data_IF_858246885734
#
_entry.id   IF_858246885734
#
_cell.length_a   1.000
_cell.length_b   1.000
_cell.length_c   1.000
_cell.angle_alpha   90.00
_cell.angle_beta   90.00
_cell.angle_gamma   90.00
#
_symmetry.space_group_name_H-M   'P 1'
#
loop_
_entity.id
_entity.type
_entity.pdbx_description
1 polymer ?
#
# COMPACT_ATOMS: atom_id res chain seq x y z
N UNK A 1 26.59 2.02 -13.41
CA UNK A 1 25.74 3.20 -14.31
C UNK A 1 24.64 3.79 -13.52
N UNK A 2 25.06 5.29 -13.37
CA UNK A 2 24.00 5.52 -12.65
C UNK A 2 22.63 6.02 -13.44
N UNK A 3 21.69 5.46 -14.05
CA UNK A 3 20.75 5.92 -14.36
C UNK A 3 20.07 7.39 -14.11
N UNK A 4 20.73 8.36 -15.39
CA UNK A 4 20.39 9.33 -15.27
C UNK A 4 19.22 9.84 -15.59
N UNK A 5 18.40 8.82 -16.03
CA UNK A 5 17.43 8.83 -17.06
C UNK A 5 16.16 7.46 -17.03
N UNK A 6 15.28 7.28 -17.50
CA UNK A 6 14.06 6.43 -17.47
C UNK A 6 13.20 6.52 -18.05
N UNK A 7 13.91 6.20 -19.94
CA UNK A 7 12.53 6.39 -21.14
C UNK A 7 13.13 7.63 -21.32
N UNK A 8 12.03 8.61 -21.52
CA UNK A 8 12.02 10.38 -21.30
C UNK A 8 11.65 10.78 -20.48
N UNK A 9 12.36 10.20 -19.04
CA UNK A 9 12.63 11.01 -17.43
C UNK A 9 13.86 10.90 -17.19
N UNK A 10 13.89 11.90 -16.78
CA UNK A 10 15.36 12.68 -15.76
C UNK A 10 14.85 11.91 -14.14
N UNK A 11 16.06 10.96 -13.92
CA UNK A 11 15.83 10.76 -12.36
C UNK A 11 16.91 11.23 -11.87
N UNK A 12 16.56 12.37 -10.71
CA UNK A 12 17.04 12.61 -9.73
C UNK A 12 17.63 12.36 -8.62
N UNK A 13 16.65 12.09 -7.46
CA UNK A 13 17.05 11.01 -6.42
C UNK A 13 16.16 10.05 -6.13
N UNK A 14 17.19 8.89 -5.10
CA UNK A 14 16.80 8.05 -4.83
C UNK A 14 15.65 8.12 -3.62
N UNK A 15 14.36 7.72 -3.40
CA UNK A 15 13.67 8.75 -2.58
C UNK A 15 13.00 6.96 -1.66
N UNK A 16 13.10 5.86 -2.47
CA UNK A 16 13.22 4.69 -1.01
C UNK A 16 13.36 3.57 -1.95
N UNK A 17 12.77 2.59 -1.17
CA UNK A 17 12.82 1.29 -2.32
C UNK A 17 10.99 0.43 -1.78
N UNK A 18 10.68 -0.18 -2.24
CA UNK A 18 9.64 -1.48 -2.04
C UNK A 18 9.84 -2.74 -2.89
N UNK A 19 9.96 -3.64 -2.30
CA UNK A 19 9.86 -5.30 -2.89
C UNK A 19 11.76 -5.32 -3.40
N UNK A 20 10.89 -5.32 -4.98
CA UNK A 20 12.16 -5.15 -5.89
C UNK A 20 12.30 -4.02 -6.74
N UNK A 21 11.60 -2.90 -6.36
CA UNK A 21 11.65 -1.11 -6.85
C UNK A 21 12.52 -0.82 -5.81
N UNK A 22 12.85 0.15 -6.59
CA UNK A 22 13.90 1.53 -6.27
C UNK A 22 13.03 2.25 -6.84
N UNK A 23 12.49 3.28 -5.79
CA UNK A 23 11.93 4.50 -6.85
C UNK A 23 12.59 6.00 -6.38
N UNK A 24 12.46 6.68 -7.36
CA UNK A 24 13.13 8.04 -7.87
C UNK A 24 12.01 9.23 -7.82
N UNK A 25 12.39 10.09 -7.49
CA UNK A 25 11.89 11.67 -8.25
C UNK A 25 12.51 11.55 -9.06
N UNK A 26 11.73 12.65 -10.17
CA UNK A 26 11.91 12.42 -11.61
C UNK A 26 11.35 13.24 -12.35
N UNK A 27 11.48 13.68 -13.52
CA UNK A 27 10.10 14.60 -14.37
C UNK A 27 10.42 14.06 -15.51
N UNK A 28 9.34 14.35 -16.52
CA UNK A 28 9.55 13.87 -17.90
C UNK A 28 10.23 15.14 -18.49
N UNK A 29 11.43 15.03 -19.47
CA UNK A 29 12.51 15.48 -19.98
C UNK A 29 11.57 16.98 -20.95
N UNK A 30 10.82 16.51 -21.67
CA UNK A 30 10.15 17.67 -22.19
C UNK A 30 9.46 18.28 -22.18
N UNK A 31 8.32 17.16 -21.14
CA UNK A 31 7.11 18.33 -20.73
C UNK A 31 7.15 18.92 -18.91
N UNK A 32 8.25 18.57 -18.65
CA UNK A 32 8.79 18.93 -17.31
C UNK A 32 7.68 18.55 -16.23
N UNK A 33 7.20 17.42 -16.37
CA UNK A 33 6.07 16.93 -15.73
C UNK A 33 6.78 15.86 -14.60
N UNK A 34 6.28 16.63 -13.46
CA UNK A 34 7.06 15.91 -11.95
C UNK A 34 6.50 14.53 -12.01
N UNK A 35 6.76 13.66 -11.58
CA UNK A 35 6.42 11.87 -11.44
C UNK A 35 7.66 11.31 -9.98
N UNK A 36 6.95 10.37 -9.29
CA UNK A 36 7.94 9.47 -9.20
C UNK A 36 7.76 7.90 -10.00
N UNK A 37 9.49 7.67 -10.19
CA UNK A 37 9.63 6.77 -11.14
C UNK A 37 9.71 5.01 -9.64
N UNK A 38 9.30 4.23 -10.20
CA UNK A 38 9.53 2.60 -9.96
C UNK A 38 10.46 2.16 -10.93
N UNK A 39 12.00 1.80 -10.47
CA UNK A 39 12.32 1.01 -11.72
C UNK A 39 12.73 -0.44 -10.78
N UNK A 40 12.31 -1.44 -11.61
CA UNK A 40 12.95 -2.75 -10.84
C UNK A 40 14.48 -2.78 -10.57
N UNK A 41 14.85 -3.36 -9.17
CA UNK A 41 16.13 -3.77 -9.17
C UNK A 41 17.12 -4.92 -9.54
N UNK A 42 16.03 -6.06 -10.38
CA UNK A 42 16.60 -7.20 -11.43
C UNK A 42 15.72 -6.47 -12.55
N UNK A 43 17.07 -7.33 -13.54
CA UNK A 43 16.23 -7.44 -14.49
C UNK A 43 14.63 -8.74 -14.82
N UNK A 44 13.79 -8.40 -15.61
CA UNK A 44 12.92 -8.74 -15.78
C UNK A 44 12.48 -9.13 -17.56
N UNK A 45 11.83 -10.33 -17.23
CA UNK A 45 11.51 -11.02 -18.51
C UNK A 45 10.59 -10.29 -18.99
N UNK A 46 10.34 -10.17 -20.12
CA UNK A 46 10.01 -8.99 -21.36
C UNK A 46 8.67 -9.99 -21.12
N UNK A 47 7.49 -9.40 -21.00
CA UNK A 47 5.87 -10.07 -20.71
C UNK A 47 5.32 -9.16 -21.45
N UNK A 48 3.91 -8.95 -22.01
CA UNK A 48 3.06 -8.25 -22.72
C UNK A 48 2.58 -7.54 -21.31
N UNK A 49 3.24 -6.35 -21.83
CA UNK A 49 2.66 -5.23 -20.94
C UNK A 49 1.67 -4.37 -21.10
N UNK A 50 1.01 -4.55 -22.67
CA UNK A 50 -0.02 -3.50 -23.22
C UNK A 50 -1.47 -3.69 -22.58
N UNK A 51 -1.51 -4.93 -21.19
CA UNK A 51 -2.57 -5.05 -20.96
C UNK A 51 -2.89 -4.13 -19.42
N UNK A 52 -1.35 -3.99 -18.67
CA UNK A 52 -1.01 -2.77 -17.66
C UNK A 52 -1.06 -1.53 -18.05
N UNK A 53 -0.95 -1.04 -19.38
CA UNK A 53 -1.28 0.43 -20.10
C UNK A 53 -2.52 0.51 -19.51
N UNK A 54 -3.77 -0.53 -19.38
CA UNK A 54 -5.01 0.17 -19.38
C UNK A 54 -5.04 0.68 -17.71
N UNK A 55 -4.20 0.66 -16.94
CA UNK A 55 -3.97 1.05 -15.02
C UNK A 55 -3.83 2.69 -16.01
N UNK A 56 -3.58 3.56 -16.29
CA UNK A 56 -3.52 4.87 -16.98
C UNK A 56 -4.50 5.39 -17.06
N UNK A 57 -6.02 4.67 -17.63
CA UNK A 57 -6.86 5.02 -17.55
C UNK A 57 -7.84 4.95 -16.42
N UNK A 58 -7.60 4.41 -14.99
CA UNK A 58 -7.95 4.51 -13.57
C UNK A 58 -7.61 5.81 -13.56
N UNK A 59 -8.72 6.00 -12.35
CA UNK A 59 -8.83 7.50 -11.61
C UNK A 59 -9.74 7.38 -10.40
N UNK A 60 -8.40 6.31 -9.13
CA UNK A 60 -9.67 5.83 -7.95
C UNK A 60 -8.82 6.92 -7.04
N UNK A 61 -9.38 8.23 -6.63
CA UNK A 61 -8.83 8.55 -5.59
C UNK A 61 -8.28 7.88 -4.25
N UNK A 62 -7.11 7.82 -4.11
CA UNK A 62 -6.56 7.21 -3.11
C UNK A 62 -5.29 6.46 -3.45
N UNK A 63 -5.54 6.22 -4.82
CA UNK A 63 -4.58 5.33 -5.60
C UNK A 63 -3.75 6.00 -6.34
N UNK A 64 -2.74 5.67 -6.37
CA UNK A 64 -1.49 6.84 -7.25
C UNK A 64 -1.87 6.71 -8.66
N UNK A 65 -1.98 7.79 -9.34
CA UNK A 65 -2.23 7.61 -10.74
C UNK A 65 -1.02 7.18 -11.51
N UNK A 66 -1.21 6.23 -12.41
CA UNK A 66 -0.13 5.89 -13.01
C UNK A 66 0.18 6.69 -14.51
N UNK A 67 1.26 6.93 -14.91
CA UNK A 67 1.31 7.67 -16.17
C UNK A 67 2.04 7.19 -17.26
N UNK A 68 2.85 6.46 -17.03
CA UNK A 68 3.47 5.13 -17.92
C UNK A 68 4.00 4.21 -17.22
N UNK A 69 3.97 2.87 -18.48
CA UNK A 69 4.88 1.52 -17.59
C UNK A 69 5.41 1.05 -19.36
N UNK A 70 6.60 1.04 -18.93
CA UNK A 70 7.29 0.58 -19.73
C UNK A 70 8.92 -0.70 -19.56
N UNK A 71 8.80 -1.31 -20.50
CA UNK A 71 10.64 -1.64 -20.15
C UNK A 71 11.93 -1.02 -20.36
N UNK A 72 12.63 -0.85 -19.96
CA UNK A 72 14.37 -0.39 -20.07
C UNK A 72 15.21 -0.86 -19.61
N UNK A 73 16.17 -1.45 -20.31
CA UNK A 73 17.03 -2.34 -20.14
C UNK A 73 16.61 -3.66 -19.47
N UNK A 74 16.03 -4.09 -19.60
CA UNK A 74 15.01 -5.14 -19.59
C UNK A 74 14.74 -4.74 -17.59
N UNK A 75 14.42 -3.79 -17.57
CA UNK A 75 13.67 -3.24 -16.12
C UNK A 75 12.28 -3.33 -15.89
N UNK A 76 11.54 -3.24 -15.39
CA UNK A 76 10.34 -2.75 -15.71
C UNK A 76 10.45 -1.35 -14.95
N UNK A 77 9.90 -0.22 -15.62
CA UNK A 77 9.44 0.99 -14.93
C UNK A 77 8.04 1.26 -15.00
N UNK A 78 7.93 2.00 -13.90
CA UNK A 78 6.63 2.43 -13.67
C UNK A 78 6.35 4.07 -13.53
N UNK A 79 6.08 5.11 -13.84
CA UNK A 79 5.81 6.41 -13.89
C UNK A 79 4.53 6.59 -13.04
N UNK A 80 4.30 7.16 -12.12
CA UNK A 80 3.45 7.46 -11.34
C UNK A 80 3.42 9.41 -11.37
N UNK A 81 2.00 9.33 -10.52
CA UNK A 81 2.07 11.13 -10.12
C UNK A 81 3.21 11.70 -9.50
N UNK A 82 3.30 12.85 -9.18
CA UNK A 82 4.74 13.12 -8.57
C UNK A 82 4.69 12.87 -7.13
N UNK A 83 6.02 12.91 -6.55
CA UNK A 83 6.84 12.45 -5.52
C UNK A 83 5.74 12.91 -4.21
N UNK A 84 5.43 12.07 -3.37
CA UNK A 84 4.67 12.36 -2.45
C UNK A 84 5.71 12.79 -1.43
N UNK A 85 5.21 13.93 -0.20
CA UNK A 85 5.76 14.49 1.55
C UNK A 85 6.69 13.13 1.81
N UNK A 86 6.47 11.78 1.87
CA UNK A 86 7.17 10.67 2.17
C UNK A 86 5.95 9.31 1.97
N UNK A 87 7.19 8.04 2.38
CA UNK A 87 6.30 7.40 2.72
C UNK A 87 5.88 7.17 4.15
N UNK A 88 5.18 5.89 4.02
CA UNK A 88 4.74 5.48 5.57
C UNK A 88 5.91 4.85 6.16
N UNK A 89 6.47 4.58 5.54
CA UNK A 89 7.70 3.69 5.98
C UNK A 89 8.47 4.84 6.64
N UNK A 90 8.56 6.50 6.13
CA UNK A 90 9.69 7.02 6.78
C UNK A 90 8.97 7.82 8.08
N UNK A 91 7.28 7.63 7.84
CA UNK A 91 6.49 8.41 9.14
C UNK A 91 6.47 7.72 10.11
N UNK A 92 6.64 6.24 10.16
CA UNK A 92 7.19 5.05 11.32
C UNK A 92 8.39 5.37 11.78
N UNK A 93 9.98 5.71 10.97
CA UNK A 93 10.89 5.85 10.88
C UNK A 93 11.36 7.54 12.08
N UNK A 94 10.40 8.47 11.57
CA UNK A 94 10.40 9.42 12.57
C UNK A 94 9.43 9.75 13.53
N UNK A 95 8.57 8.25 13.72
CA UNK A 95 7.91 8.31 15.15
C UNK A 95 8.25 8.29 16.06
N UNK A 96 8.13 8.65 17.17
CA UNK A 96 8.70 8.82 18.53
C UNK A 96 8.05 8.29 19.40
N UNK A 97 6.82 8.20 19.30
CA UNK A 97 5.42 7.41 20.38
C UNK A 97 4.26 6.81 19.92
N UNK A 98 3.80 6.07 19.94
CA UNK A 98 2.77 5.76 19.49
C UNK A 98 1.40 6.81 19.27
N UNK A 99 0.59 6.79 18.35
CA UNK A 99 -0.77 7.54 18.39
C UNK A 99 -1.45 7.25 19.09
N UNK A 100 -2.51 8.27 19.64
CA UNK A 100 -3.74 7.59 20.26
C UNK A 100 -4.52 6.61 19.30
N UNK A 101 -5.52 5.88 19.81
CA UNK A 101 -6.02 4.96 18.99
C UNK A 101 -6.79 5.73 18.18
N UNK A 102 -7.78 6.45 18.61
CA UNK A 102 -8.77 6.99 17.46
C UNK A 102 -7.84 7.75 16.27
N UNK A 103 -6.72 8.57 16.57
CA UNK A 103 -6.28 9.07 15.14
C UNK A 103 -5.72 7.73 14.44
N UNK A 104 -5.49 7.41 15.42
CA UNK A 104 -4.75 5.74 13.90
C UNK A 104 -5.76 4.93 13.29
N UNK A 105 -7.27 5.06 13.94
CA UNK A 105 -8.06 4.32 13.56
C UNK A 105 -7.94 5.44 12.10
N UNK A 106 -8.32 6.87 12.40
CA UNK A 106 -8.56 7.67 11.05
C UNK A 106 -7.75 7.69 10.38
N UNK A 107 -5.91 7.19 10.31
CA UNK A 107 -5.14 7.14 9.51
C UNK A 107 -5.58 5.89 8.87
N UNK A 108 -5.76 5.10 9.38
CA UNK A 108 -6.05 3.40 8.71
C UNK A 108 -7.19 3.74 8.08
N UNK A 109 -8.39 3.99 8.46
CA UNK A 109 -9.59 4.35 6.94
C UNK A 109 -9.46 4.86 6.22
N UNK A 110 -8.44 5.90 6.13
CA UNK A 110 -8.15 6.97 4.94
C UNK A 110 -7.22 6.14 3.98
N UNK A 111 -6.56 4.51 4.30
CA UNK A 111 -5.86 3.85 3.48
C UNK A 111 -7.05 2.45 2.99
N UNK A 112 -7.57 2.23 4.04
CA UNK A 112 -8.93 1.24 3.70
C UNK A 112 -10.14 1.98 2.94
N UNK A 113 -10.34 3.28 2.78
CA UNK A 113 -10.97 3.88 1.49
C UNK A 113 -11.36 3.68 -0.07
N UNK A 114 -9.52 3.44 -0.56
CA UNK A 114 -8.97 3.43 -1.88
C UNK A 114 -9.41 1.69 -2.38
N UNK A 115 -8.56 0.98 -0.69
CA UNK A 115 -9.12 -0.35 -1.33
C UNK A 115 -10.69 -0.72 -1.21
N UNK A 116 -11.55 -0.33 -0.51
CA UNK A 116 -12.70 -0.77 -0.61
C UNK A 116 -13.53 -0.70 -2.10
N UNK A 117 -12.14 0.41 -2.65
CA UNK A 117 -13.14 0.93 -4.32
C UNK A 117 -12.73 0.26 -5.19
N UNK A 118 -11.05 -0.01 -4.91
CA UNK A 118 -10.66 -1.49 -6.04
C UNK A 118 -11.65 -2.43 -5.47
N UNK A 119 -11.54 -3.27 -4.62
CA UNK A 119 -12.56 -4.69 -4.05
C UNK A 119 -13.78 -4.64 -4.66
N UNK A 120 -14.58 -3.15 -5.13
CA UNK A 120 -15.73 -3.45 -5.22
C UNK A 120 -15.98 -3.41 -6.46
N UNK A 121 -14.70 -2.94 -7.63
CA UNK A 121 -14.74 -3.25 -8.92
C UNK A 121 -13.97 -4.47 -8.98
N UNK A 122 -13.74 -5.27 -8.40
CA UNK A 122 -12.97 -6.60 -8.22
C UNK A 122 -11.69 -6.45 -9.03
N UNK A 123 -11.00 -5.71 -8.02
CA UNK A 123 -9.58 -5.63 -7.76
C UNK A 123 -8.97 -5.56 -6.63
N UNK A 124 -7.62 -5.46 -6.44
CA UNK A 124 -7.22 -5.38 -5.33
C UNK A 124 -5.20 -5.34 -5.19
N UNK A 125 -4.68 -4.47 -4.45
CA UNK A 125 -3.28 -4.05 -4.60
C UNK A 125 -2.36 -5.63 -4.57
N UNK A 126 -2.69 -6.18 -3.32
CA UNK A 126 -1.84 -7.68 -3.00
C UNK A 126 -0.66 -7.83 -3.04
N UNK A 127 0.16 -6.92 -2.91
CA UNK A 127 1.42 -6.53 -2.56
C UNK A 127 1.64 -5.48 -1.78
N UNK A 128 0.73 -4.92 -0.84
CA UNK A 128 0.62 -3.57 0.05
C UNK A 128 1.98 -3.44 0.89
N UNK A 129 2.35 -2.77 1.54
CA UNK A 129 3.19 -2.46 2.81
C UNK A 129 3.62 -1.05 2.91
N UNK A 130 4.08 -0.52 4.14
CA UNK A 130 4.79 0.63 4.65
C UNK A 130 4.89 1.63 3.57
N UNK A 131 5.86 0.90 2.43
CA UNK A 131 6.73 1.68 1.56
C UNK A 131 5.85 1.89 0.45
N UNK A 132 5.12 1.44 0.41
CA UNK A 132 3.76 1.92 -0.77
C UNK A 132 2.93 3.05 -0.40
N UNK A 133 2.43 3.23 0.66
CA UNK A 133 1.44 3.97 1.24
C UNK A 133 2.03 5.70 1.22
N UNK A 134 1.84 6.44 0.86
CA UNK A 134 2.29 7.50 0.70
C UNK A 134 1.75 9.13 1.50
N UNK A 135 2.22 9.86 2.13
CA UNK A 135 1.69 11.49 2.08
C UNK A 135 1.31 11.89 1.18
N UNK A 136 0.52 12.16 0.72
CA UNK A 136 0.54 13.78 0.01
C UNK A 136 -0.03 15.25 0.64
N UNK A 137 -0.19 16.39 0.27
CA UNK A 137 -0.31 17.36 0.62
C UNK A 137 -2.27 17.72 1.02
N UNK A 138 -2.35 18.44 2.35
CA UNK A 138 -3.79 18.25 2.68
C UNK A 138 -4.24 16.80 3.27
N UNK A 139 -3.48 16.01 3.92
CA UNK A 139 -3.68 15.13 4.67
C UNK A 139 -4.55 13.63 3.96
N UNK A 140 -3.69 13.74 2.83
CA UNK A 140 -4.03 12.49 1.70
C UNK A 140 -3.03 11.90 1.82
N UNK A 141 -3.59 10.20 1.85
CA UNK A 141 -3.35 9.10 1.42
C UNK A 141 -3.36 8.62 0.27
N UNK A 142 -2.10 8.35 -0.28
CA UNK A 142 -2.13 7.43 -1.36
C UNK A 142 -1.34 6.07 -1.40
N UNK A 143 -2.40 5.19 -2.03
CA UNK A 143 -1.69 3.90 -2.35
C UNK A 143 -0.68 3.84 -3.59
N UNK A 144 0.57 2.95 -3.84
CA UNK A 144 1.02 2.97 -4.89
C UNK A 144 1.50 1.67 -5.20
N UNK A 145 1.59 0.94 -6.13
CA UNK A 145 2.26 -0.65 -6.90
C UNK A 145 1.15 -1.33 -6.68
N UNK A 146 -0.25 -0.88 -6.64
CA UNK A 146 -1.23 -1.75 -7.34
C UNK A 146 -1.52 -2.74 -8.92
N UNK A 147 -0.41 -1.95 -9.69
CA UNK A 147 -0.02 -2.87 -10.91
C UNK A 147 0.98 -3.79 -10.63
N UNK A 148 1.74 -3.97 -9.92
CA UNK A 148 2.46 -5.04 -9.38
C UNK A 148 1.30 -6.58 -9.45
N UNK A 149 0.46 -6.61 -8.32
CA UNK A 149 -0.05 -7.50 -8.75
C UNK A 149 -0.71 -8.42 -10.06
N UNK A 150 -0.95 -7.16 -11.30
CA UNK A 150 -1.79 -7.47 -12.44
C UNK A 150 -0.13 -7.71 -13.00
N UNK A 151 1.30 -7.27 -12.63
CA UNK A 151 2.05 -8.04 -13.24
C UNK A 151 2.90 -9.15 -13.11
N UNK A 152 2.60 -9.42 -11.79
CA UNK A 152 2.89 -10.88 -11.96
C UNK A 152 2.07 -12.01 -11.92
N UNK A 153 0.53 -11.68 -12.25
CA UNK A 153 -0.02 -12.49 -12.71
C UNK A 153 -0.23 -12.76 -14.31
N UNK A 154 0.36 -11.86 -14.79
CA UNK A 154 0.58 -11.80 -16.46
C UNK A 154 2.20 -12.50 -16.61
N UNK A 155 2.53 -12.45 -15.73
CA UNK A 155 4.14 -13.60 -15.99
C UNK A 155 3.60 -14.83 -15.70
N UNK A 156 2.73 -15.13 -14.46
CA UNK A 156 2.33 -16.48 -14.37
C UNK A 156 1.60 -17.14 -15.17
N UNK A 157 0.52 -16.38 -15.92
CA UNK A 157 -0.50 -17.16 -16.76
C UNK A 157 -1.08 -16.09 -17.61
N UNK A 158 -0.05 -15.09 -17.94
CA UNK A 158 -0.69 -14.43 -19.39
C UNK A 158 -2.17 -14.03 -18.98
N UNK A 159 -2.34 -13.24 -18.00
CA UNK A 159 -3.64 -12.99 -17.63
C UNK A 159 -3.76 -11.73 -16.67
N UNK A 160 -4.24 -10.58 -17.27
CA UNK A 160 -4.60 -9.06 -16.43
C UNK A 160 -5.42 -9.14 -15.46
N UNK A 161 -6.12 -10.03 -15.65
CA UNK A 161 -7.78 -10.09 -14.48
C UNK A 161 -7.30 -11.29 -13.42
N UNK A 162 -7.42 -11.11 -11.94
CA UNK A 162 -7.45 -12.27 -11.37
C UNK A 162 -8.01 -13.24 -11.39
N UNK A 163 -7.67 -14.36 -11.36
CA UNK A 163 -8.78 -15.29 -10.71
C UNK A 163 -9.50 -14.97 -9.75
N UNK A 164 -10.93 -15.62 -9.35
CA UNK A 164 -11.52 -15.37 -8.15
C UNK A 164 -11.02 -15.52 -6.90
N UNK A 165 -9.98 -17.14 -6.80
CA UNK A 165 -9.41 -17.08 -5.38
C UNK A 165 -8.49 -16.27 -5.15
N UNK A 166 -7.38 -16.10 -6.46
CA UNK A 166 -6.31 -14.72 -6.20
C UNK A 166 -6.51 -13.49 -6.23
N UNK A 167 -7.71 -13.39 -6.38
CA UNK A 167 -8.22 -11.77 -6.01
C UNK A 167 -8.99 -12.12 -4.74
N UNK A 168 -9.79 -12.76 -4.15
CA UNK A 168 -10.14 -13.21 -2.66
C UNK A 168 -8.74 -13.31 -2.07
N UNK A 169 -7.64 -13.95 -2.17
CA UNK A 169 -6.02 -13.99 -1.26
C UNK A 169 -5.61 -12.23 -1.53
N UNK A 170 -5.58 -11.86 -2.19
CA UNK A 170 -5.49 -10.36 -2.38
C UNK A 170 -6.04 -9.05 -1.83
N UNK A 171 -7.27 -9.30 -1.83
CA UNK A 171 -8.27 -8.66 -0.94
C UNK A 171 -8.04 -8.89 0.89
N UNK A 172 -7.87 -10.17 1.29
CA UNK A 172 -7.55 -10.39 2.63
C UNK A 172 -5.85 -9.99 2.65
N UNK A 173 -5.23 -9.64 1.91
CA UNK A 173 -3.64 -9.14 2.48
C UNK A 173 -3.65 -7.89 2.47
N UNK A 174 -4.52 -6.94 1.85
CA UNK A 174 -4.76 -5.91 2.00
C UNK A 174 -5.16 -5.50 3.16
N UNK A 175 -6.30 -6.28 3.10
CA UNK A 175 -6.55 -5.81 4.95
C UNK A 175 -6.00 -6.44 5.75
N UNK A 176 -5.32 -7.16 5.53
CA UNK A 176 -3.99 -8.05 6.95
C UNK A 176 -3.30 -7.25 7.07
N UNK A 177 -2.62 -6.03 5.72
CA UNK A 177 -1.68 -5.13 5.85
C UNK A 177 -2.45 -3.71 6.96
N UNK A 178 -3.13 -3.36 6.21
CA UNK A 178 -4.06 -2.11 7.31
C UNK A 178 -4.32 -2.65 9.05
N UNK A 179 -4.40 -3.58 8.84
CA UNK A 179 -4.36 -4.60 10.40
C UNK A 179 -3.10 -4.62 10.92
N UNK A 180 -1.75 -4.85 10.17
CA UNK A 180 -0.32 -4.91 10.84
C UNK A 180 -0.18 -3.21 10.97
N UNK A 181 -0.14 -2.58 10.38
CA UNK A 181 -0.44 -0.93 9.87
C UNK A 181 -0.85 -0.42 11.47
N UNK A 182 -2.09 -0.94 11.52
CA UNK A 182 -3.28 -0.17 12.91
C UNK A 182 -2.02 -0.65 14.23
N UNK A 183 -2.17 -1.92 14.25
CA UNK A 183 -1.66 -2.43 15.28
C UNK A 183 0.08 -1.97 14.90
N UNK A 184 0.89 -1.42 14.66
CA UNK A 184 2.18 -0.82 14.84
C UNK A 184 1.85 0.72 15.43
N UNK A 185 0.76 1.49 14.89
CA UNK A 185 0.67 2.81 14.89
C UNK A 185 0.18 2.98 16.71
N UNK A 186 -0.36 1.96 17.51
CA UNK A 186 -0.61 2.11 18.78
C UNK A 186 -0.39 1.03 19.87
N UNK A 187 1.24 -0.09 19.46
CA UNK A 187 1.93 -0.41 19.92
C UNK A 187 3.44 0.15 20.16
N UNK A 188 3.71 0.72 20.84
CA UNK A 188 5.05 1.19 21.01
C UNK A 188 6.24 -0.22 20.80
N UNK A 189 5.70 -1.36 21.25
CA UNK A 189 6.94 -2.14 21.17
C UNK A 189 7.24 -3.22 19.28
N UNK A 190 6.43 -2.39 18.31
CA UNK A 190 6.21 -3.21 17.27
C UNK A 190 6.91 -1.84 16.22
N UNK A 191 6.25 -0.14 16.56
CA UNK A 191 6.75 1.13 16.27
C UNK A 191 7.93 0.94 15.41
N UNK A 192 8.87 0.26 16.02
CA UNK A 192 10.12 -0.33 15.28
C UNK A 192 10.39 -0.96 14.50
N UNK A 193 9.60 -2.12 14.82
CA UNK A 193 9.83 -3.40 13.98
C UNK A 193 9.04 -2.99 12.49
N UNK A 194 9.38 -3.16 11.60
CA UNK A 194 9.17 -3.28 10.13
C UNK A 194 8.66 -4.25 9.58
N UNK A 195 7.17 -4.41 9.40
CA UNK A 195 6.31 -5.50 8.97
C UNK A 195 6.28 -6.60 9.92
N UNK A 196 5.64 -6.55 11.17
CA UNK A 196 5.20 -7.17 11.70
C UNK A 196 4.82 -8.16 11.70
N UNK A 197 4.88 -9.88 12.06
CA UNK A 197 4.47 -10.64 11.59
C UNK A 197 3.08 -11.06 12.15
N UNK A 198 1.85 -11.33 11.21
CA UNK A 198 0.85 -11.62 11.58
C UNK A 198 0.46 -12.82 12.98
N UNK A 199 1.33 -13.76 12.84
CA UNK A 199 1.54 -14.61 14.24
C UNK A 199 1.68 -14.07 14.97
N UNK A 200 2.76 -13.17 15.11
CA UNK A 200 3.32 -12.20 16.46
C UNK A 200 2.13 -11.67 16.70
N UNK A 201 1.35 -10.93 15.75
CA UNK A 201 0.31 -10.06 16.32
C UNK A 201 -0.90 -10.81 16.83
N UNK A 202 -1.05 -11.99 16.51
CA UNK A 202 -2.28 -12.90 17.29
C UNK A 202 -2.00 -13.46 18.13
N UNK A 203 -0.81 -13.22 18.50
CA UNK A 203 -0.22 -13.95 19.71
C UNK A 203 0.01 -12.68 20.56
N UNK A 204 -0.22 -11.54 20.19
CA UNK A 204 -0.01 -10.60 21.68
C UNK A 204 -0.83 -9.77 22.12
N UNK A 205 -0.96 -9.69 23.27
CA UNK A 205 -2.16 -8.84 24.11
C UNK A 205 -1.37 -7.70 24.64
N UNK A 206 -1.11 -6.21 24.13
CA UNK A 206 -0.18 -5.58 24.97
C UNK A 206 -1.59 -4.64 25.66
N UNK A 207 -1.35 -4.07 27.07
CA UNK A 207 -1.75 -3.75 27.36
C UNK A 207 -2.43 -2.18 27.08
N UNK A 208 -1.71 -1.55 26.35
CA UNK A 208 -2.31 -0.24 26.08
C UNK A 208 -3.19 -0.32 24.85
N UNK A 209 -3.70 -1.68 24.48
CA UNK A 209 -4.75 -1.72 23.17
C UNK A 209 -6.15 -1.75 23.63
N UNK A 210 -7.06 -0.91 23.68
CA UNK A 210 -8.42 -0.95 23.94
C UNK A 210 -9.01 -2.31 23.57
N UNK A 211 -9.40 -3.72 23.85
CA UNK A 211 -9.47 -5.20 23.69
C UNK A 211 -10.21 -5.32 22.98
N UNK A 212 -11.15 -4.48 22.07
CA UNK A 212 -12.23 -4.37 20.98
C UNK A 212 -11.84 -3.69 19.74
N UNK A 213 -10.70 -2.96 19.61
CA UNK A 213 -9.25 -2.42 18.80
C UNK A 213 -8.47 -3.95 18.28
N UNK A 214 -8.41 -4.35 19.82
CA UNK A 214 -6.97 -5.85 19.33
C UNK A 214 -7.74 -6.40 18.50
N UNK A 215 -9.16 -6.82 19.36
CA UNK A 215 -9.99 -7.89 18.17
C UNK A 215 -10.36 -7.73 17.07
N UNK A 216 -10.43 -6.70 16.30
CA UNK A 216 -10.37 -6.04 14.85
C UNK A 216 -9.14 -6.34 14.44
N UNK A 217 -8.14 -5.98 15.15
CA UNK A 217 -6.84 -6.41 14.50
C UNK A 217 -6.49 -7.48 14.27
N UNK A 218 -6.56 -8.56 15.51
CA UNK A 218 -6.33 -9.98 15.06
C UNK A 218 -6.87 -10.72 14.47
N UNK A 219 -8.55 -9.94 13.69
CA UNK A 219 -9.60 -10.43 12.78
C UNK A 219 -8.81 -10.48 11.33
N UNK A 220 -8.33 -8.78 11.00
CA UNK A 220 -7.98 -9.01 10.15
C UNK A 220 -6.41 -9.32 9.45
N UNK A 221 -6.17 -9.96 10.52
CA UNK A 221 -4.41 -10.39 10.05
C UNK A 221 -4.46 -11.76 10.26
N UNK A 222 -5.46 -12.53 10.54
CA UNK A 222 -5.52 -13.97 10.75
C UNK A 222 -6.44 -14.10 9.40
N UNK A 223 -5.01 -14.17 8.45
CA UNK A 223 -5.05 -15.51 6.93
C UNK A 223 -5.34 -16.49 6.80
N UNK A 224 -5.20 -17.76 7.93
CA UNK A 224 -6.04 -18.80 8.10
C UNK A 224 -7.22 -18.91 8.05
N UNK A 225 -8.13 -18.00 8.68
CA UNK A 225 -9.20 -18.15 9.20
C UNK A 225 -9.75 -16.69 8.66
N UNK A 226 -10.02 -16.16 7.63
CA UNK A 226 -10.03 -14.78 7.04
C UNK A 226 -11.79 -14.52 8.01
N UNK A 227 -11.72 -13.06 8.34
CA UNK A 227 -12.76 -12.75 8.97
C UNK A 227 -13.49 -11.58 8.04
N UNK A 228 -12.92 -11.21 7.30
CA UNK A 228 -12.91 -10.08 6.24
C UNK A 228 -12.82 -10.24 4.92
N UNK A 229 -13.84 -10.00 3.93
CA UNK A 229 -13.86 -10.31 2.61
C UNK A 229 -13.16 -9.35 1.59
N UNK A 230 -13.59 -7.93 2.30
CA UNK A 230 -13.72 -6.58 1.91
C UNK A 230 -13.12 -5.81 2.63
N UNK A 231 -12.41 -4.52 2.63
CA UNK A 231 -12.34 -3.66 3.39
C UNK A 231 -13.61 -3.05 3.41
N UNK A 232 -14.75 -3.12 3.10
CA UNK A 232 -15.94 -2.26 4.08
C UNK A 232 -16.44 -2.99 5.03
N UNK A 233 -16.03 -4.63 5.46
CA UNK A 233 -16.22 -4.76 6.62
C UNK A 233 -15.70 -4.34 7.79
N UNK A 234 -14.02 -4.49 7.33
CA UNK A 234 -13.41 -3.50 8.33
C UNK A 234 -13.76 -2.36 8.63
N UNK A 235 -13.89 -1.30 7.74
CA UNK A 235 -14.36 -0.16 7.48
C UNK A 235 -15.42 0.06 8.57
N UNK A 236 -16.44 -0.93 8.57
CA UNK A 236 -17.61 -0.88 9.52
C UNK A 236 -17.34 -1.43 10.85
N UNK A 237 -16.79 -1.99 11.52
CA UNK A 237 -16.29 -2.62 12.28
C UNK A 237 -15.30 -1.21 13.30
N UNK A 238 -13.96 -0.95 12.39
CA UNK A 238 -13.22 0.39 13.03
C UNK A 238 -14.14 1.52 13.20
N UNK A 239 -15.27 2.05 12.56
CA UNK A 239 -15.91 2.92 12.68
C UNK A 239 -16.23 2.79 14.05
N UNK A 240 -17.35 1.27 14.22
CA UNK A 240 -17.86 1.01 15.51
C UNK A 240 -17.20 1.34 16.94
N UNK A 241 -16.06 0.65 16.64
CA UNK A 241 -14.55 0.88 17.58
C UNK A 241 -14.06 2.38 17.64
N UNK A 242 -14.55 3.16 17.14
CA UNK A 242 -14.12 4.52 17.41
C UNK A 242 -15.35 5.56 17.72
N UNK A 243 -16.33 4.80 17.57
CA UNK A 243 -17.41 5.12 18.08
C UNK A 243 -17.50 4.68 19.98
N UNK A 244 -16.88 3.75 20.36
CA UNK A 244 -17.15 3.31 21.77
C UNK A 244 -15.53 4.04 22.15
N UNK A 245 -14.87 4.02 21.63
CA UNK A 245 -13.49 5.02 22.61
C UNK A 245 -14.31 6.05 22.99
N UNK A 246 -14.26 7.06 21.82
CA UNK A 246 -14.99 8.51 22.08
C UNK A 246 -16.03 8.64 23.41
N UNK A 247 -17.04 7.01 23.23
CA UNK A 247 -17.98 7.57 24.44
C UNK A 247 -17.31 6.97 26.01
N UNK A 248 -15.86 6.40 25.78
CA UNK A 248 -15.27 6.37 26.94
C UNK A 248 -14.43 7.06 27.70
N UNK A 249 -13.87 8.25 26.52
CA UNK A 249 -13.40 9.45 27.12
C UNK A 249 -11.63 8.70 26.41
N UNK A 250 -11.38 7.51 25.76
CA UNK A 250 -10.39 7.13 25.43
C UNK A 250 -9.75 7.32 24.20
#
# INVERSE_FOLDING_TARGET
MELRTAGNYSLTVKMGNWGNFDYFEGAHVELGIKALIFISKTDCEPVPIDPLKSLRKRNINGVMKIYDIFFRYDRLVVVTEPAPRGAMFDYFYNLHATLDQITAIDLVLKILAPLQKLHAMNDAVGYMDESSVFFFQGDNVKIGGDWLIHYENLKAVSRFELAPEDLFEAKIRDIARCGSILFRLVNQETLRQNNPSYKKILQSNPVDIHPTLLEVIQKSVNLQTPRYENASEMIGELKAVKEILQSKGI
#
